data_IF_971970098060
#
_entry.id   IF_971970098060
#
_cell.length_a   1.000
_cell.length_b   1.000
_cell.length_c   1.000
_cell.angle_alpha   90.00
_cell.angle_beta   90.00
_cell.angle_gamma   90.00
#
_symmetry.space_group_name_H-M   'P 1'
#
loop_
_entity.id
_entity.type
_entity.pdbx_description
1 polymer ?
#
# COMPACT_ATOMS: atom_id res chain seq x y z
N UNK A 1 10.52 7.93 -12.17
CA UNK A 1 9.04 6.45 -12.26
C UNK A 1 7.71 7.08 -12.73
N UNK A 2 7.63 8.05 -12.55
CA UNK A 2 5.71 8.75 -12.74
C UNK A 2 5.63 8.34 -14.47
N UNK A 3 6.54 9.27 -15.39
CA UNK A 3 6.05 8.69 -16.67
C UNK A 3 6.37 7.54 -16.88
N UNK A 4 7.05 6.29 -16.65
CA UNK A 4 6.73 5.34 -16.90
C UNK A 4 6.02 4.24 -16.44
N UNK A 5 5.00 4.80 -15.02
CA UNK A 5 3.67 4.25 -14.30
C UNK A 5 2.89 4.66 -15.51
N UNK A 6 2.65 5.78 -15.81
CA UNK A 6 1.28 6.44 -16.69
C UNK A 6 2.03 5.19 -18.26
N UNK A 7 2.71 4.84 -18.83
CA UNK A 7 2.78 4.21 -19.92
C UNK A 7 2.58 2.69 -19.20
N UNK A 8 2.54 2.13 -18.94
CA UNK A 8 2.42 1.09 -17.83
C UNK A 8 0.97 1.00 -17.69
N UNK A 9 0.04 2.53 -17.08
CA UNK A 9 -1.24 1.83 -17.03
C UNK A 9 -2.14 2.36 -17.87
N UNK A 10 -1.63 2.86 -19.22
CA UNK A 10 -2.26 3.40 -20.59
C UNK A 10 -2.13 1.42 -21.21
N UNK A 11 -1.33 0.59 -20.84
CA UNK A 11 -1.40 -0.67 -21.12
C UNK A 11 -2.13 -1.43 -20.15
N UNK A 12 -2.48 -1.30 -19.28
CA UNK A 12 -3.25 -2.12 -18.25
C UNK A 12 -4.84 -2.48 -18.41
N UNK A 13 -5.56 -3.26 -18.25
CA UNK A 13 -6.00 -4.03 -18.47
C UNK A 13 -7.12 -3.74 -18.02
N UNK A 14 -8.52 -3.59 -17.87
CA UNK A 14 -9.65 -2.80 -17.50
C UNK A 14 -9.93 -3.37 -16.26
N UNK A 15 -9.72 -4.79 -15.84
CA UNK A 15 -10.34 -5.84 -14.81
C UNK A 15 -8.98 -5.70 -13.87
N UNK A 16 -7.89 -4.78 -13.78
CA UNK A 16 -6.60 -4.44 -13.36
C UNK A 16 -7.46 -2.79 -12.83
N UNK A 17 -9.04 -2.48 -12.33
CA UNK A 17 -9.29 -1.30 -11.77
C UNK A 17 -10.76 -1.76 -11.28
N UNK A 18 -10.70 -1.95 -10.26
CA UNK A 18 -11.95 -2.14 -9.63
C UNK A 18 -12.54 -0.53 -9.43
N UNK A 19 -14.31 -0.49 -9.61
CA UNK A 19 -14.94 0.33 -9.03
C UNK A 19 -15.28 0.74 -7.40
N UNK A 20 -14.94 2.42 -7.42
CA UNK A 20 -15.74 1.97 -5.61
C UNK A 20 -16.42 3.26 -5.63
N UNK A 21 -17.04 3.28 -4.26
CA UNK A 21 -18.35 3.96 -3.73
C UNK A 21 -18.72 5.10 -4.36
N UNK A 22 -17.97 5.61 -5.01
CA UNK A 22 -18.38 7.37 -5.47
C UNK A 22 -17.88 6.80 -7.49
N UNK A 23 -17.73 5.97 -7.99
CA UNK A 23 -17.65 5.52 -9.66
C UNK A 23 -15.88 5.45 -9.39
N UNK A 24 -15.22 6.33 -8.31
CA UNK A 24 -13.51 6.01 -8.66
C UNK A 24 -12.90 4.64 -8.69
N UNK A 25 -12.36 4.71 -10.28
CA UNK A 25 -11.14 3.77 -10.22
C UNK A 25 -9.79 3.37 -9.09
N UNK A 26 -10.25 1.90 -8.60
CA UNK A 26 -9.57 1.78 -7.73
C UNK A 26 -8.29 0.94 -8.30
N UNK A 27 -6.68 0.69 -7.86
CA UNK A 27 -6.14 -0.44 -8.48
C UNK A 27 -6.46 -1.47 -7.33
N UNK A 28 -6.75 -2.31 -8.11
CA UNK A 28 -6.41 -4.05 -7.72
C UNK A 28 -5.23 -4.34 -7.02
N UNK A 29 -5.27 -5.57 -6.55
CA UNK A 29 -3.63 -5.87 -6.46
C UNK A 29 -2.94 -6.39 -7.81
N UNK A 30 -3.70 -7.07 -8.72
CA UNK A 30 -3.55 -7.52 -9.92
C UNK A 30 -2.33 -6.26 -10.72
N UNK A 31 -3.19 -4.85 -10.67
CA UNK A 31 -2.54 -3.63 -11.11
C UNK A 31 -1.52 -3.94 -10.62
N UNK A 32 -0.89 -3.66 -8.95
CA UNK A 32 0.18 -3.41 -7.80
C UNK A 32 0.66 -4.52 -8.47
N UNK A 33 0.83 -5.82 -8.43
CA UNK A 33 1.29 -6.40 -9.11
C UNK A 33 2.30 -6.89 -10.54
N UNK A 34 1.51 -6.48 -11.64
CA UNK A 34 2.24 -6.38 -12.71
C UNK A 34 3.17 -5.13 -12.66
N UNK A 35 2.33 -3.96 -11.80
CA UNK A 35 3.40 -2.52 -11.95
C UNK A 35 4.86 -3.09 -10.91
N UNK A 36 4.61 -4.20 -9.92
CA UNK A 36 5.88 -4.18 -9.40
C UNK A 36 6.65 -5.20 -10.70
N UNK A 37 6.36 -5.79 -11.12
CA UNK A 37 7.16 -6.98 -12.14
C UNK A 37 7.52 -5.90 -12.87
N UNK A 38 6.81 -5.29 -13.67
CA UNK A 38 6.85 -3.95 -14.82
C UNK A 38 8.10 -2.83 -14.42
N UNK A 39 8.46 -2.74 -13.07
CA UNK A 39 9.38 -1.65 -12.37
C UNK A 39 10.56 -2.09 -11.86
N UNK A 40 10.76 -3.58 -11.97
CA UNK A 40 11.34 -4.40 -11.05
C UNK A 40 11.47 -4.18 -9.34
N UNK A 41 10.39 -4.43 -8.78
CA UNK A 41 10.04 -4.39 -7.15
C UNK A 41 9.88 -5.50 -6.77
N UNK A 42 11.53 -5.91 -5.75
CA UNK A 42 10.95 -7.18 -5.38
C UNK A 42 9.83 -7.05 -4.18
N UNK A 43 8.97 -8.01 -4.01
CA UNK A 43 8.28 -8.23 -2.77
C UNK A 43 8.40 -9.72 -2.07
N UNK A 44 8.33 -9.48 -1.06
CA UNK A 44 7.80 -10.80 0.32
C UNK A 44 6.57 -10.58 0.92
N UNK A 45 6.72 -11.67 1.48
CA UNK A 45 5.36 -11.78 2.22
C UNK A 45 5.62 -12.60 3.54
N UNK A 46 5.71 -12.56 4.39
CA UNK A 46 5.90 -13.72 6.02
C UNK A 46 4.77 -13.19 6.57
N UNK A 47 4.25 -14.80 6.80
CA UNK A 47 3.18 -14.99 7.65
C UNK A 47 3.11 -15.90 8.66
N UNK A 48 2.47 -15.86 10.23
CA UNK A 48 3.07 -16.30 11.08
C UNK A 48 1.42 -15.90 12.19
N UNK A 49 1.38 -16.74 13.45
CA UNK A 49 0.69 -16.16 14.86
C UNK A 49 1.51 -15.07 15.67
N UNK A 50 0.99 -14.28 16.28
CA UNK A 50 1.31 -13.29 17.26
C UNK A 50 0.82 -13.17 18.31
N UNK A 51 0.60 -14.08 18.92
CA UNK A 51 -0.16 -14.34 20.69
C UNK A 51 -1.37 -15.28 19.73
N UNK A 52 -2.99 -14.42 20.07
CA UNK A 52 -4.02 -14.96 19.71
C UNK A 52 -3.92 -14.84 18.26
N UNK A 53 -3.20 -14.11 17.46
CA UNK A 53 -3.75 -13.35 16.24
C UNK A 53 -2.85 -13.85 15.29
N UNK A 54 -3.43 -13.58 13.57
CA UNK A 54 -2.24 -14.11 13.03
C UNK A 54 -1.90 -12.39 12.27
N UNK A 55 -0.87 -12.29 12.17
CA UNK A 55 -0.14 -11.09 10.94
C UNK A 55 0.65 -11.55 9.76
N UNK A 56 0.09 -11.24 8.50
CA UNK A 56 0.87 -11.16 7.72
C UNK A 56 1.73 -10.32 7.31
N UNK A 57 2.70 -9.59 6.63
CA UNK A 57 3.93 -8.22 7.06
C UNK A 57 4.56 -8.87 5.79
N UNK A 58 4.06 -7.90 4.80
CA UNK A 58 4.82 -7.35 3.20
C UNK A 58 5.88 -6.90 3.57
N UNK A 59 6.74 -7.20 2.39
CA UNK A 59 7.95 -6.35 2.48
C UNK A 59 8.15 -6.03 1.25
N UNK A 60 8.33 -4.80 0.71
CA UNK A 60 8.91 -4.41 -0.82
C UNK A 60 10.25 -3.65 -1.38
N UNK A 61 10.78 -4.04 -2.03
CA UNK A 61 12.01 -3.50 -1.57
C UNK A 61 12.10 -2.90 -3.74
N UNK A 62 12.57 -1.64 -3.47
CA UNK A 62 13.07 -1.30 -5.28
C UNK A 62 14.13 -0.16 -4.59
N UNK A 63 15.35 -0.55 -5.34
CA UNK A 63 16.44 -0.04 -5.38
C UNK A 63 16.86 0.31 -3.94
N UNK A 64 17.41 1.12 -3.76
CA UNK A 64 17.67 1.29 -1.61
C UNK A 64 16.29 1.40 -1.08
N UNK A 65 15.18 1.53 -1.44
CA UNK A 65 14.01 2.03 -0.52
C UNK A 65 13.02 0.48 -0.08
N UNK A 66 12.92 0.11 0.85
CA UNK A 66 12.34 -0.97 1.65
C UNK A 66 10.88 -0.34 1.97
N UNK A 67 9.92 -0.79 1.80
CA UNK A 67 8.61 -0.76 2.49
C UNK A 67 8.21 -2.26 3.71
N UNK A 68 7.64 -1.89 4.67
CA UNK A 68 6.93 -2.79 4.88
C UNK A 68 5.56 -2.07 6.08
N UNK A 69 4.47 -3.52 5.32
CA UNK A 69 3.14 -3.10 5.97
C UNK A 69 2.88 -4.23 6.37
N UNK A 70 1.77 -4.28 7.51
CA UNK A 70 1.12 -5.42 8.22
C UNK A 70 -0.20 -5.58 7.80
N UNK A 71 -1.01 -6.68 8.09
CA UNK A 71 -2.26 -6.65 8.36
C UNK A 71 -2.86 -8.07 9.28
N UNK A 72 -3.25 -7.47 10.08
CA UNK A 72 -3.55 -8.62 11.41
C UNK A 72 -4.53 -8.73 11.25
N UNK A 73 -5.23 -10.05 11.91
CA UNK A 73 -6.70 -11.02 11.98
C UNK A 73 -6.73 -11.80 12.79
N UNK A 74 -7.77 -11.89 13.50
CA UNK A 74 -8.32 -12.43 14.97
C UNK A 74 -8.36 -13.97 15.35
N UNK A 75 -8.60 -14.65 14.21
CA UNK A 75 -8.16 -15.96 14.14
C UNK A 75 -8.27 -16.27 13.07
N UNK A 76 -7.48 -17.56 12.45
CA UNK A 76 -7.89 -18.32 11.70
C UNK A 76 -9.13 -19.19 11.85
N UNK A 77 -9.85 -19.16 13.00
CA UNK A 77 -11.01 -20.06 13.43
C UNK A 77 -11.66 -21.01 12.52
N UNK A 78 -11.80 -22.15 12.55
CA UNK A 78 -13.01 -22.94 12.53
C UNK A 78 -13.99 -22.48 12.93
N UNK A 79 -15.00 -21.77 11.87
CA UNK A 79 -16.42 -21.27 12.36
C UNK A 79 -16.76 -22.69 11.63
N UNK A 80 -16.87 -24.02 13.15
CA UNK A 80 -17.65 -24.34 12.76
C UNK A 80 -19.41 -23.97 12.52
N UNK A 81 -19.87 -23.76 11.14
CA UNK A 81 -20.76 -23.28 10.85
C UNK A 81 -22.26 -23.66 12.20
N UNK A 82 -22.53 -23.30 12.96
CA UNK A 82 -23.71 -23.00 14.10
C UNK A 82 -24.69 -22.22 13.13
N UNK A 83 -24.82 -23.06 12.02
CA UNK A 83 -25.88 -22.70 11.65
C UNK A 83 -26.57 -24.27 10.94
N UNK A 84 -27.83 -24.72 12.12
CA UNK A 84 -28.32 -25.61 12.40
C UNK A 84 -28.96 -25.80 10.96
N UNK A 85 -28.74 -26.62 10.11
CA UNK A 85 -29.33 -27.80 9.40
C UNK A 85 -28.74 -27.67 8.33
N UNK A 86 -27.30 -27.68 7.87
CA UNK A 86 -26.76 -28.55 6.95
C UNK A 86 -26.21 -29.53 7.27
N UNK A 87 -25.87 -30.82 6.73
CA UNK A 87 -25.27 -31.97 6.85
C UNK A 87 -23.76 -31.73 7.64
N UNK A 88 -22.61 -32.49 8.27
CA UNK A 88 -21.57 -31.61 8.71
C UNK A 88 -20.48 -32.24 7.22
N UNK A 89 -19.94 -31.39 7.24
CA UNK A 89 -18.76 -31.11 5.83
C UNK A 89 -17.76 -32.94 6.16
N UNK A 90 -17.60 -34.01 5.26
CA UNK A 90 -16.72 -34.84 5.95
C UNK A 90 -15.71 -34.61 6.22
N UNK A 91 -15.13 -35.03 7.47
CA UNK A 91 -13.89 -34.90 7.90
C UNK A 91 -12.65 -34.92 7.00
N UNK A 92 -12.43 -33.47 6.83
CA UNK A 92 -10.98 -33.42 6.44
C UNK A 92 -10.51 -33.12 5.04
N UNK A 93 -11.70 -32.91 4.24
CA UNK A 93 -11.46 -32.15 2.72
C UNK A 93 -11.48 -30.81 2.71
N UNK A 94 -12.79 -29.65 3.39
CA UNK A 94 -12.82 -28.68 3.46
C UNK A 94 -12.04 -27.70 4.61
N UNK A 95 -11.38 -28.30 5.37
CA UNK A 95 -10.87 -27.60 6.47
C UNK A 95 -9.39 -27.48 5.92
N UNK A 96 -8.20 -27.20 5.73
CA UNK A 96 -7.23 -27.15 5.18
C UNK A 96 -7.49 -26.09 3.84
N UNK A 97 -8.20 -25.93 2.84
CA UNK A 97 -8.96 -24.93 2.13
C UNK A 97 -9.12 -23.77 2.09
N UNK A 98 -10.06 -23.85 3.60
CA UNK A 98 -10.44 -22.76 4.02
C UNK A 98 -9.80 -21.79 5.12
N UNK A 99 -8.85 -22.86 5.32
CA UNK A 99 -7.81 -21.94 6.18
C UNK A 99 -6.46 -21.15 5.36
N UNK A 100 -6.22 -21.81 4.06
CA UNK A 100 -5.33 -21.45 2.72
C UNK A 100 -6.23 -19.91 2.72
N UNK A 101 -7.14 -20.53 2.05
CA UNK A 101 -7.76 -19.11 1.52
C UNK A 101 -7.93 -17.62 2.16
N UNK A 102 -7.83 -18.20 3.87
CA UNK A 102 -8.01 -16.79 4.91
C UNK A 102 -6.96 -16.54 5.50
N UNK A 103 -5.99 -17.45 5.04
CA UNK A 103 -4.38 -16.97 4.58
C UNK A 103 -4.00 -16.36 3.82
N UNK A 104 -4.18 -16.42 2.52
CA UNK A 104 -4.19 -15.85 1.47
C UNK A 104 -4.71 -14.55 1.25
N UNK A 105 -5.69 -14.74 1.80
CA UNK A 105 -6.22 -13.28 2.02
C UNK A 105 -6.07 -12.25 2.77
N UNK A 106 -4.97 -13.05 4.12
CA UNK A 106 -4.34 -11.92 5.22
C UNK A 106 -3.10 -11.40 4.23
N UNK A 107 -2.47 -11.93 3.48
CA UNK A 107 -1.11 -12.37 3.03
C UNK A 107 -1.72 -10.70 1.56
N UNK A 108 -2.62 -10.88 0.65
CA UNK A 108 -3.41 -10.20 0.10
C UNK A 108 -3.24 -8.73 0.54
N UNK A 109 -3.96 -8.47 1.48
CA UNK A 109 -4.26 -7.04 2.66
C UNK A 109 -3.08 -6.74 2.92
N UNK A 110 -1.90 -7.29 3.17
CA UNK A 110 -0.57 -6.54 3.51
C UNK A 110 -0.12 -6.23 2.35
N UNK A 111 0.07 -7.15 1.25
CA UNK A 111 0.66 -6.81 0.21
C UNK A 111 -0.29 -5.49 -0.67
N UNK A 112 -1.57 -5.07 -0.39
CA UNK A 112 -2.35 -4.23 -1.01
C UNK A 112 -2.19 -3.10 -0.18
N UNK A 113 -1.80 -3.14 0.99
CA UNK A 113 -1.23 -2.13 2.32
C UNK A 113 0.01 -1.70 2.04
N UNK A 114 1.14 -2.39 1.65
CA UNK A 114 2.62 -2.20 0.98
C UNK A 114 2.63 -1.61 -0.34
N UNK A 115 1.90 -1.58 -0.95
CA UNK A 115 2.20 -0.83 -2.72
C UNK A 115 1.12 0.41 -2.69
N UNK A 116 0.08 0.15 -1.78
CA UNK A 116 -0.63 1.40 -1.96
C UNK A 116 -0.29 2.34 -1.01
N UNK A 117 1.13 2.00 -0.12
CA UNK A 117 2.27 3.18 0.26
C UNK A 117 2.98 3.98 -0.10
N UNK A 118 3.69 2.64 -1.09
CA UNK A 118 4.55 2.89 -2.39
C UNK A 118 4.13 3.08 -3.70
N UNK A 119 3.45 3.01 -4.84
CA UNK A 119 2.83 2.98 -5.87
C UNK A 119 1.86 3.98 -6.11
N UNK A 120 0.80 3.70 -4.98
CA UNK A 120 -0.71 4.52 -5.46
C UNK A 120 -0.89 5.89 -5.22
N UNK A 121 0.88 6.44 -4.72
CA UNK A 121 0.85 8.24 -4.64
C UNK A 121 1.58 8.22 -6.30
N UNK A 122 1.85 7.77 -6.83
CA UNK A 122 2.88 7.80 -8.59
C UNK A 122 1.16 7.32 -9.51
N UNK A 123 0.43 6.30 -9.19
CA UNK A 123 -0.76 6.34 -9.70
C UNK A 123 -1.85 7.04 -9.46
N UNK A 124 -1.60 7.86 -8.59
CA UNK A 124 -2.92 9.00 -8.50
C UNK A 124 -2.39 10.04 -9.36
N UNK A 125 -1.12 10.58 -9.51
CA UNK A 125 -0.20 11.53 -9.98
C UNK A 125 -0.79 11.58 -11.69
N UNK A 126 -1.05 10.35 -11.72
CA UNK A 126 -1.38 10.11 -13.60
C UNK A 126 -3.43 10.11 -13.30
N UNK A 127 -3.74 10.86 -12.93
CA UNK A 127 -5.65 10.97 -12.46
C UNK A 127 -5.53 12.39 -12.36
N UNK A 128 -7.30 12.65 -13.42
CA UNK A 128 -7.43 14.19 -13.41
C UNK A 128 -7.74 14.31 -11.62
N UNK A 129 -7.90 15.41 -11.57
CA UNK A 129 -7.76 16.34 -10.04
C UNK A 129 -6.55 16.00 -9.11
N UNK A 130 -4.97 14.86 -9.57
CA UNK A 130 -4.59 14.58 -8.42
C UNK A 130 -3.60 15.32 -7.39
N UNK A 131 -3.15 16.42 -8.34
CA UNK A 131 -2.93 17.91 -7.66
C UNK A 131 -3.41 18.27 -6.55
N UNK A 132 -4.73 18.36 -6.45
CA UNK A 132 -5.11 19.07 -5.37
C UNK A 132 -5.18 17.87 -4.13
N UNK A 133 -4.97 16.74 -4.30
CA UNK A 133 -5.27 15.36 -3.14
C UNK A 133 -4.04 15.34 -2.79
N UNK A 134 -2.62 15.01 -3.72
CA UNK A 134 -1.46 15.49 -3.26
C UNK A 134 -0.72 16.11 -2.51
N UNK A 135 -1.21 17.37 -2.83
CA UNK A 135 -1.18 18.44 -2.05
C UNK A 135 -1.35 18.41 -1.02
N UNK A 136 -2.64 17.94 -0.48
CA UNK A 136 -3.26 17.75 0.78
C UNK A 136 -3.03 16.45 1.84
N UNK A 137 -2.47 15.23 1.03
CA UNK A 137 -1.88 14.44 1.57
C UNK A 137 -0.60 14.66 2.17
N UNK A 138 0.56 15.77 1.47
CA UNK A 138 1.87 15.86 1.87
C UNK A 138 1.47 17.04 3.38
N UNK A 139 0.34 17.76 2.73
CA UNK A 139 0.75 18.85 3.96
C UNK A 139 -0.01 18.15 5.23
N UNK A 140 -1.29 16.90 5.10
CA UNK A 140 -1.29 16.22 6.15
C UNK A 140 -0.26 15.63 7.13
N UNK A 141 0.32 14.59 6.64
CA UNK A 141 1.60 13.94 6.40
C UNK A 141 2.62 14.69 7.56
N UNK A 142 3.15 16.05 6.56
CA UNK A 142 4.00 16.89 7.75
C UNK A 142 3.27 17.60 8.98
N UNK A 143 1.71 17.34 9.14
CA UNK A 143 1.52 18.43 10.19
C UNK A 143 1.57 17.04 11.16
N UNK A 144 0.60 16.18 10.59
CA UNK A 144 1.28 14.63 11.81
C UNK A 144 2.72 14.50 12.41
N UNK A 145 3.55 15.00 12.21
CA UNK A 145 4.65 14.90 12.15
C UNK A 145 5.27 16.48 12.81
N UNK A 146 4.39 17.51 13.43
CA UNK A 146 4.63 18.57 13.90
C UNK A 146 5.29 19.63 13.47
N UNK A 147 5.47 19.53 12.29
CA UNK A 147 6.89 20.11 11.51
C UNK A 147 6.14 21.87 11.08
N UNK A 148 7.07 22.85 11.73
CA UNK A 148 6.48 23.63 10.92
C UNK A 148 6.76 24.51 9.88
N UNK A 149 6.06 25.48 8.98
CA UNK A 149 6.82 25.35 7.72
C UNK A 149 7.79 25.80 7.17
N UNK A 150 8.85 26.73 7.70
CA UNK A 150 10.27 26.34 7.27
C UNK A 150 10.48 24.92 7.69
N UNK A 151 10.42 24.42 8.07
CA UNK A 151 10.95 22.84 8.36
C UNK A 151 10.58 21.66 7.62
N UNK A 152 9.25 22.28 6.91
CA UNK A 152 8.83 21.50 6.32
C UNK A 152 9.49 21.85 4.69
N UNK A 153 9.89 22.80 4.15
CA UNK A 153 10.27 23.13 3.40
C UNK A 153 11.79 22.51 3.38
N UNK A 154 12.23 22.88 3.97
CA UNK A 154 13.70 22.35 4.56
C UNK A 154 13.70 20.47 4.41
N UNK A 155 12.75 20.27 4.94
CA UNK A 155 13.14 18.72 5.11
C UNK A 155 12.52 18.13 3.48
N UNK A 156 11.60 19.13 3.02
CA UNK A 156 11.21 18.82 1.19
C UNK A 156 12.75 18.85 0.28
N UNK A 157 12.89 20.08 0.93
CA UNK A 157 14.35 19.58 0.16
C UNK A 157 15.34 18.71 0.02
N UNK A 158 15.45 18.20 1.03
CA UNK A 158 16.32 17.15 1.28
C UNK A 158 16.09 15.70 0.58
N UNK A 159 14.65 15.70 1.42
CA UNK A 159 14.19 14.42 0.43
C UNK A 159 14.55 14.33 -1.19
N UNK A 160 13.83 15.50 -1.60
CA UNK A 160 13.95 15.66 -3.10
C UNK A 160 14.88 16.17 -3.50
N UNK A 161 16.21 16.38 -3.03
CA UNK A 161 17.83 16.87 -3.21
C UNK A 161 17.62 17.97 -4.16
N UNK A 162 16.24 18.70 -4.10
CA UNK A 162 16.67 20.46 -4.54
C UNK A 162 16.01 21.64 -3.97
N UNK A 163 16.28 22.86 -4.56
CA UNK A 163 14.97 23.99 -3.39
C UNK A 163 14.11 23.69 -3.47
N UNK A 164 13.03 23.74 -2.65
CA UNK A 164 11.65 23.98 -2.35
C UNK A 164 11.14 24.92 -1.34
N UNK A 165 10.54 26.63 -2.63
CA UNK A 165 10.36 27.08 -1.81
C UNK A 165 8.82 27.02 -1.48
N UNK A 166 8.09 26.39 -2.41
CA UNK A 166 6.44 26.19 -1.99
C UNK A 166 5.82 24.93 -2.70
N UNK A 167 5.25 23.92 -1.71
CA UNK A 167 4.76 22.83 -2.07
C UNK A 167 3.64 23.06 -3.33
N UNK A 168 3.25 24.21 -3.64
CA UNK A 168 2.64 24.80 -4.91
C UNK A 168 3.36 24.88 -6.53
N UNK A 169 4.46 24.62 -6.04
CA UNK A 169 5.49 25.21 -7.05
C UNK A 169 5.73 23.47 -7.80
N UNK A 170 5.75 22.24 -6.72
CA UNK A 170 5.83 21.09 -7.09
C UNK A 170 5.49 20.30 -8.26
N UNK A 171 5.55 19.75 -9.00
CA UNK A 171 5.22 18.71 -10.03
C UNK A 171 4.62 17.69 -9.12
N UNK A 172 3.10 17.12 -9.75
CA UNK A 172 2.89 16.03 -9.14
C UNK A 172 3.83 15.04 -8.83
N UNK A 173 4.91 14.48 -9.85
CA UNK A 173 6.09 13.57 -9.39
C UNK A 173 6.53 13.62 -8.23
N UNK A 174 7.20 15.04 -7.96
CA UNK A 174 7.88 15.56 -6.49
C UNK A 174 6.56 14.97 -5.44
N UNK A 175 5.83 15.59 -6.18
CA UNK A 175 4.23 15.17 -4.82
C UNK A 175 4.62 13.67 -3.78
N UNK A 176 4.23 13.26 -5.01
CA UNK A 176 4.27 11.85 -5.12
C UNK A 176 5.60 11.04 -4.65
N UNK A 177 6.94 11.87 -4.42
CA UNK A 177 8.15 10.75 -4.09
C UNK A 177 8.10 11.70 -2.49
N UNK A 178 7.72 12.66 -2.65
CA UNK A 178 7.73 13.26 -1.15
C UNK A 178 6.54 12.54 0.17
N UNK A 179 5.27 12.66 -0.91
CA UNK A 179 4.38 11.22 0.48
C UNK A 179 5.10 10.18 0.58
N UNK A 180 5.64 9.65 -0.53
CA UNK A 180 6.43 7.72 -0.28
C UNK A 180 7.54 8.24 0.57
N UNK A 181 8.13 8.79 1.02
CA UNK A 181 9.53 9.65 1.76
C UNK A 181 8.67 9.67 2.75
N UNK A 182 7.99 10.57 3.35
CA UNK A 182 6.99 10.57 4.21
C UNK A 182 6.55 9.24 5.35
N UNK A 183 5.69 8.65 3.79
CA UNK A 183 5.36 7.45 4.60
C UNK A 183 6.38 6.07 5.38
N UNK A 184 7.68 6.38 4.75
CA UNK A 184 8.42 5.31 5.13
C UNK A 184 9.25 5.89 6.46
N UNK A 185 9.74 7.25 6.92
CA UNK A 185 10.28 7.30 8.34
C UNK A 185 9.54 6.63 9.47
N UNK A 186 8.20 7.14 9.28
CA UNK A 186 7.25 6.50 10.25
C UNK A 186 7.32 5.21 10.75
N UNK A 187 7.86 4.01 9.69
CA UNK A 187 7.82 2.97 9.77
C UNK A 187 9.39 2.18 10.60
N UNK A 188 10.45 3.14 10.26
CA UNK A 188 11.41 2.91 10.81
C UNK A 188 11.96 2.81 12.36
N UNK A 189 11.18 3.96 12.87
CA UNK A 189 10.71 4.69 14.07
C UNK A 189 9.90 3.39 15.13
N UNK A 190 8.96 3.06 14.32
CA UNK A 190 8.12 1.95 15.12
C UNK A 190 8.64 0.26 15.54
N UNK A 191 9.75 0.13 14.64
CA UNK A 191 10.73 -1.12 14.65
C UNK A 191 12.02 -1.01 15.39
N UNK A 192 12.21 0.29 15.67
CA UNK A 192 13.61 0.56 16.57
C UNK A 192 13.17 0.85 17.99
N UNK A 193 12.35 0.36 18.93
CA UNK A 193 11.79 0.49 20.66
C UNK A 193 11.73 -0.54 21.04
#
# INVERSE_FOLDING_TARGET
MTNRIARLLDRAPADFWAVGDEGRLLPTLDLYLYLANELGIDYAVRVGPIGDLWQALATLKHGDRTIAADAIAHTIDDDADTDTDSPPPRAGEGQGVRTETKLSQLQSRALLKAFRLYLYPYIRACQPDARRILLATAQILYRERGYDRDTRLRHASEILSKPVQSFRDLANTDLAELIVALTLDEVSSQYDS
#
